data_IF_348216034692
#
_entry.id   IF_348216034692
#
_cell.length_a   1.000
_cell.length_b   1.000
_cell.length_c   1.000
_cell.angle_alpha   90.00
_cell.angle_beta   90.00
_cell.angle_gamma   90.00
#
_symmetry.space_group_name_H-M   'P 1'
#
loop_
_entity.id
_entity.type
_entity.pdbx_description
1 polymer ?
#
# COMPACT_ATOMS: atom_id res chain seq x y z
N UNK A 1 44.05 42.02 31.35
CA UNK A 1 42.51 42.96 30.75
C UNK A 1 41.78 42.23 29.99
N UNK A 2 40.69 41.73 30.24
CA UNK A 2 39.40 40.91 29.46
C UNK A 2 38.27 41.65 29.74
N UNK A 3 37.42 42.34 28.73
CA UNK A 3 36.17 42.81 29.61
C UNK A 3 34.83 42.12 29.69
N UNK A 4 34.55 42.21 30.80
CA UNK A 4 32.66 42.76 30.94
C UNK A 4 32.35 41.17 30.58
N UNK A 5 30.99 40.95 31.80
CA UNK A 5 29.83 40.61 31.38
C UNK A 5 28.79 41.34 31.22
N UNK A 6 27.54 40.83 30.55
CA UNK A 6 26.59 40.31 30.86
C UNK A 6 25.44 39.48 29.87
N UNK A 7 24.62 39.26 30.43
CA UNK A 7 23.06 38.90 29.69
C UNK A 7 22.74 37.54 29.83
N UNK A 8 21.91 37.26 31.23
CA UNK A 8 20.92 35.78 30.76
C UNK A 8 19.88 36.52 30.04
N UNK A 9 19.42 36.02 28.92
CA UNK A 9 18.36 36.19 27.84
C UNK A 9 17.69 34.75 27.76
N UNK A 10 16.88 34.37 28.12
CA UNK A 10 16.46 33.26 27.99
C UNK A 10 15.58 33.74 26.60
N UNK A 11 16.06 33.06 25.45
CA UNK A 11 15.37 32.85 24.01
C UNK A 11 14.83 31.16 23.35
N UNK A 12 13.87 31.64 24.05
CA UNK A 12 12.36 31.00 23.28
C UNK A 12 12.75 29.17 22.63
N UNK A 13 13.10 28.17 22.69
CA UNK A 13 13.14 27.06 22.22
C UNK A 13 12.31 26.55 21.14
N UNK A 14 11.65 27.62 20.29
CA UNK A 14 10.23 26.94 19.10
C UNK A 14 10.78 25.43 19.13
N UNK A 15 10.04 24.70 19.58
CA UNK A 15 9.63 23.52 19.03
C UNK A 15 8.65 23.16 18.07
N UNK A 16 9.33 23.17 17.28
CA UNK A 16 8.56 22.88 15.53
C UNK A 16 8.12 21.47 16.17
N UNK A 17 6.82 21.61 16.04
CA UNK A 17 5.67 20.34 15.87
C UNK A 17 5.75 19.88 14.77
N UNK A 18 6.54 18.64 14.28
CA UNK A 18 6.56 17.56 13.32
C UNK A 18 5.48 17.43 13.67
N UNK A 19 4.14 17.26 12.47
CA UNK A 19 2.93 16.65 12.90
C UNK A 19 2.83 15.26 12.13
N UNK A 20 3.50 14.50 12.74
CA UNK A 20 3.41 12.75 12.32
C UNK A 20 2.17 12.65 11.77
N UNK A 21 1.71 12.55 10.38
CA UNK A 21 0.50 12.26 10.70
C UNK A 21 0.65 11.05 10.53
N UNK A 22 0.08 9.94 11.25
CA UNK A 22 0.17 8.60 11.58
C UNK A 22 -1.60 8.66 10.68
N UNK A 23 -1.59 7.95 9.19
CA UNK A 23 -2.58 7.31 8.88
C UNK A 23 -2.74 6.48 9.60
N UNK A 24 -3.62 6.41 10.77
CA UNK A 24 -4.27 5.35 11.65
C UNK A 24 -5.47 4.48 10.76
N UNK A 25 -4.75 3.89 9.87
CA UNK A 25 -5.92 3.22 9.08
C UNK A 25 -6.31 2.30 10.65
N UNK A 26 -7.55 1.91 10.66
CA UNK A 26 -8.17 1.50 12.05
C UNK A 26 -7.83 0.23 11.74
N UNK A 27 -7.13 0.09 13.08
CA UNK A 27 -6.39 -1.29 13.02
C UNK A 27 -7.85 -2.74 13.10
N UNK A 28 -8.05 -3.42 11.77
CA UNK A 28 -8.94 -4.61 12.14
C UNK A 28 -8.55 -5.10 13.00
N UNK A 29 -9.23 -5.07 14.11
CA UNK A 29 -9.36 -5.97 15.63
C UNK A 29 -8.95 -7.81 15.22
N UNK A 30 -8.02 -8.39 15.39
CA UNK A 30 -7.33 -9.62 15.89
C UNK A 30 -8.98 -10.21 15.98
N UNK A 31 -9.45 -10.74 14.79
CA UNK A 31 -11.12 -10.53 14.87
C UNK A 31 -11.27 -11.38 13.42
N UNK A 32 -12.86 -12.05 14.04
CA UNK A 32 -13.61 -13.05 12.72
C UNK A 32 -13.71 -12.39 11.43
N UNK A 33 -13.44 -12.69 10.41
CA UNK A 33 -13.50 -12.65 9.46
C UNK A 33 -15.15 -12.51 8.69
N UNK A 34 -15.67 -11.10 8.05
CA UNK A 34 -17.08 -11.82 7.84
C UNK A 34 -17.14 -12.81 6.74
N UNK A 35 -18.06 -13.41 6.73
CA UNK A 35 -18.33 -14.97 5.69
C UNK A 35 -18.45 -14.05 4.23
N UNK A 36 -19.19 -12.69 3.83
CA UNK A 36 -19.18 -12.60 2.70
C UNK A 36 -18.15 -12.40 1.67
N UNK A 37 -18.59 -13.03 0.52
CA UNK A 37 -17.40 -13.55 -0.71
C UNK A 37 -17.84 -12.13 -1.52
N UNK A 38 -16.22 -11.54 -1.75
CA UNK A 38 -15.50 -10.10 -2.59
C UNK A 38 -14.11 -10.47 -2.68
N UNK A 39 -14.38 -11.38 -3.02
CA UNK A 39 -12.69 -12.00 -3.82
C UNK A 39 -11.49 -11.18 -3.76
N UNK A 40 -10.10 -10.89 -3.70
CA UNK A 40 -9.33 -10.59 -3.78
C UNK A 40 -7.73 -11.50 -4.43
N UNK A 41 -7.56 -10.67 -4.72
CA UNK A 41 -5.87 -11.84 -5.90
C UNK A 41 -4.94 -11.17 -3.98
N UNK A 42 -4.45 -11.77 -3.63
CA UNK A 42 -3.44 -10.89 -2.68
C UNK A 42 -2.12 -12.44 -2.93
N UNK A 43 -0.56 -11.03 -2.73
CA UNK A 43 0.58 -11.85 -2.63
C UNK A 43 0.76 -12.43 -1.14
N UNK A 44 1.31 -13.78 -1.29
CA UNK A 44 1.65 -14.26 -0.16
C UNK A 44 3.07 -14.28 0.06
N UNK A 45 3.51 -14.47 1.56
CA UNK A 45 4.72 -14.34 2.08
C UNK A 45 5.94 -15.23 0.99
N UNK A 46 5.88 -16.60 0.61
CA UNK A 46 6.39 -17.26 -0.69
C UNK A 46 6.64 -16.75 -1.95
N UNK A 47 5.97 -15.64 -2.31
CA UNK A 47 5.68 -14.73 -3.64
C UNK A 47 4.54 -15.59 -4.17
N UNK A 48 3.84 -16.70 -3.89
CA UNK A 48 2.53 -16.99 -4.62
C UNK A 48 1.13 -16.05 -4.35
N UNK A 49 0.67 -15.99 -5.56
CA UNK A 49 -0.53 -15.12 -5.52
C UNK A 49 -1.75 -16.75 -5.10
N UNK A 50 -2.28 -15.79 -4.13
CA UNK A 50 -3.76 -16.99 -4.33
C UNK A 50 -5.25 -15.99 -3.92
N UNK A 51 -6.15 -16.37 -4.55
CA UNK A 51 -7.82 -15.73 -4.34
C UNK A 51 -8.07 -16.01 -3.11
N UNK A 52 -8.40 -15.19 -2.11
CA UNK A 52 -9.25 -14.82 -0.79
C UNK A 52 -10.34 -14.95 -1.17
N UNK A 53 -11.32 -15.16 -0.10
CA UNK A 53 -12.38 -14.94 0.02
C UNK A 53 -12.92 -13.02 0.10
N UNK A 54 -12.10 -12.62 0.69
CA UNK A 54 -12.12 -11.40 0.52
C UNK A 54 -11.01 -10.86 1.42
N UNK A 55 -10.22 -9.18 1.61
CA UNK A 55 -9.37 -8.85 1.82
C UNK A 55 -9.44 -9.11 3.46
N UNK A 56 -10.56 -9.29 4.29
CA UNK A 56 -10.01 -9.91 5.42
C UNK A 56 -9.29 -10.87 5.74
N UNK A 57 -9.59 -12.09 4.86
CA UNK A 57 -8.76 -13.28 5.33
C UNK A 57 -7.47 -13.14 4.13
N UNK A 58 -7.69 -12.09 3.43
CA UNK A 58 -5.99 -11.82 3.21
C UNK A 58 -5.10 -11.47 3.99
N UNK A 59 -5.46 -10.16 4.83
CA UNK A 59 -4.91 -9.48 5.70
C UNK A 59 -4.49 -10.13 6.66
N UNK A 60 -5.60 -11.22 7.34
CA UNK A 60 -5.08 -12.38 8.30
C UNK A 60 -4.08 -13.13 7.95
N UNK A 61 -4.14 -13.85 6.43
CA UNK A 61 -2.50 -14.57 6.04
C UNK A 61 -1.52 -14.28 6.33
N UNK A 62 -1.67 -12.32 5.97
CA UNK A 62 -0.39 -11.55 5.95
C UNK A 62 -0.55 -11.78 4.25
N UNK A 63 -1.05 -11.60 3.48
CA UNK A 63 -0.84 -11.66 2.44
C UNK A 63 -1.23 -10.05 1.75
N UNK A 64 -0.14 -9.87 0.95
CA UNK A 64 -0.67 -8.33 -0.01
C UNK A 64 -1.85 -8.15 -0.80
N UNK A 65 -2.97 -7.78 -0.67
CA UNK A 65 -3.48 -7.57 -1.71
C UNK A 65 -2.95 -6.83 -3.28
N UNK A 66 -3.41 -7.23 -4.32
CA UNK A 66 -2.87 -6.45 -5.20
C UNK A 66 -4.00 -6.00 -5.77
N UNK A 67 -5.32 -6.74 -5.69
CA UNK A 67 -6.60 -6.20 -6.41
C UNK A 67 -7.60 -6.92 -6.20
N UNK A 68 -8.63 -6.32 -6.60
CA UNK A 68 -10.50 -6.78 -5.98
C UNK A 68 -10.60 -7.91 -7.19
N UNK A 69 -11.13 -8.88 -7.00
CA UNK A 69 -10.99 -10.03 -8.15
C UNK A 69 -10.67 -11.24 -7.85
N UNK A 70 -10.81 -12.65 -8.52
CA UNK A 70 -9.53 -13.74 -8.38
C UNK A 70 -8.48 -13.27 -8.66
N UNK A 71 -7.37 -13.61 -8.69
CA UNK A 71 -5.48 -13.76 -9.24
C UNK A 71 -5.99 -14.92 -10.50
N UNK A 72 -5.50 -14.12 -11.28
CA UNK A 72 -5.49 -14.08 -12.74
C UNK A 72 -4.49 -15.58 -13.26
N UNK A 73 -4.97 -16.61 -13.98
CA UNK A 73 -4.08 -17.71 -14.19
C UNK A 73 -2.33 -17.45 -14.82
N UNK A 74 -1.75 -18.85 -15.42
CA UNK A 74 -0.56 -18.36 -15.92
C UNK A 74 -0.22 -17.26 -17.16
N UNK A 75 -1.20 -16.79 -18.00
CA UNK A 75 -1.58 -16.24 -19.22
C UNK A 75 -2.30 -14.73 -19.21
N UNK A 76 -1.78 -13.95 -19.50
CA UNK A 76 -2.69 -12.84 -19.60
C UNK A 76 -2.89 -12.49 -21.15
N UNK A 77 -4.31 -11.68 -20.96
CA UNK A 77 -4.87 -11.55 -22.51
C UNK A 77 -3.71 -10.36 -22.92
N UNK A 78 -3.67 -10.69 -24.46
CA UNK A 78 -3.44 -9.73 -25.45
C UNK A 78 -4.03 -8.40 -25.34
N UNK A 79 -4.62 -7.58 -24.47
CA UNK A 79 -5.33 -6.76 -24.40
C UNK A 79 -5.04 -5.38 -23.73
N UNK A 80 -4.97 -4.08 -24.65
CA UNK A 80 -4.40 -2.89 -23.89
C UNK A 80 -5.61 -2.38 -23.11
N UNK A 81 -6.10 -2.17 -21.47
CA UNK A 81 -6.78 -1.31 -20.99
C UNK A 81 -5.99 -1.22 -19.48
N UNK A 82 -5.86 0.08 -20.04
CA UNK A 82 -4.22 0.56 -18.71
C UNK A 82 -4.83 0.74 -17.23
N UNK A 83 -3.66 0.09 -16.51
CA UNK A 83 -4.00 0.29 -15.23
C UNK A 83 -2.82 1.14 -14.43
N UNK A 84 -3.27 2.43 -13.40
CA UNK A 84 -1.92 2.50 -12.77
C UNK A 84 -1.90 1.69 -11.49
N UNK A 85 -0.66 0.87 -11.16
CA UNK A 85 -0.48 0.00 -10.32
C UNK A 85 1.50 0.66 -9.52
N UNK A 86 1.40 0.28 -8.24
CA UNK A 86 1.96 0.64 -7.41
C UNK A 86 3.18 -0.41 -7.44
N UNK A 87 4.31 -0.65 -7.88
CA UNK A 87 5.37 -1.33 -8.39
C UNK A 87 5.77 -1.84 -7.55
N UNK A 88 6.38 -3.01 -7.06
CA UNK A 88 6.75 -3.45 -5.34
C UNK A 88 7.91 -2.74 -5.15
N UNK A 89 8.38 -1.62 -5.91
CA UNK A 89 9.11 -0.17 -5.19
C UNK A 89 8.61 0.72 -4.49
N UNK A 90 7.57 0.41 -4.59
CA UNK A 90 6.23 1.65 -3.89
C UNK A 90 5.70 2.88 -5.19
N UNK A 91 6.34 2.72 -6.51
CA UNK A 91 6.20 3.84 -7.76
C UNK A 91 4.60 3.38 -8.34
N UNK A 92 4.27 4.71 -8.64
CA UNK A 92 3.60 4.23 -9.57
C UNK A 92 3.46 4.20 -11.07
N UNK A 93 3.33 2.95 -11.65
CA UNK A 93 3.72 2.71 -13.26
C UNK A 93 2.17 2.57 -13.56
N UNK A 94 2.17 2.36 -14.98
CA UNK A 94 1.12 2.42 -15.99
C UNK A 94 1.59 0.50 -16.36
N UNK A 95 0.47 -0.24 -16.18
CA UNK A 95 0.63 -1.58 -16.59
C UNK A 95 -0.31 -1.91 -18.09
N UNK A 96 -0.29 -2.18 -18.99
CA UNK A 96 -1.10 -2.73 -20.42
C UNK A 96 -2.62 -3.21 -20.09
N UNK A 97 -2.60 -3.92 -19.02
CA UNK A 97 -3.80 -4.23 -17.98
C UNK A 97 -3.44 -4.64 -16.54
N UNK A 98 -4.73 -5.21 -16.09
CA UNK A 98 -4.30 -5.62 -14.53
C UNK A 98 -4.17 -7.19 -14.33
N UNK A 99 -4.19 -7.93 -15.44
CA UNK A 99 -2.92 -9.31 -15.42
C UNK A 99 -1.71 -8.80 -15.35
N UNK A 100 -1.29 -8.31 -16.01
CA UNK A 100 0.21 -7.49 -16.48
C UNK A 100 1.07 -7.06 -14.95
N UNK A 101 -0.38 -6.06 -14.33
CA UNK A 101 0.28 -5.54 -13.13
C UNK A 101 0.42 -6.44 -12.02
N UNK A 102 -0.94 -7.56 -12.15
CA UNK A 102 -0.78 -8.48 -11.04
C UNK A 102 0.57 -9.70 -11.03
N UNK A 103 1.02 -9.72 -12.64
CA UNK A 103 2.53 -10.77 -12.57
C UNK A 103 3.62 -9.81 -12.50
N UNK A 104 3.17 -8.30 -12.53
CA UNK A 104 4.55 -7.61 -11.80
C UNK A 104 4.78 -7.58 -10.00
N UNK A 105 3.29 -8.32 -9.36
CA UNK A 105 3.66 -7.80 -8.28
C UNK A 105 2.96 -6.59 -7.48
N UNK A 106 2.44 -5.49 -8.53
CA UNK A 106 2.10 -4.19 -8.51
C UNK A 106 0.53 -4.73 -7.88
N UNK A 107 0.67 -3.48 -6.64
CA UNK A 107 -1.07 -2.96 -6.14
C UNK A 107 -1.69 -2.05 -6.73
N UNK A 108 -2.67 -2.48 -7.75
CA UNK A 108 -4.00 -1.76 -8.60
C UNK A 108 -4.16 -0.18 -7.72
N UNK A 109 -4.24 0.83 -8.42
CA UNK A 109 -4.50 1.73 -7.75
C UNK A 109 -5.64 2.80 -8.24
N UNK A 110 -5.86 2.60 -9.38
CA UNK A 110 -6.52 3.27 -10.72
C UNK A 110 -6.86 2.35 -11.93
N UNK A 111 -7.87 2.15 -12.38
CA UNK A 111 -8.52 2.58 -14.38
C UNK A 111 -7.42 3.13 -15.20
N UNK A 112 -7.00 3.13 -15.88
CA UNK A 112 -6.28 4.29 -16.75
C UNK A 112 -4.97 4.21 -16.51
N UNK A 113 -4.03 5.39 -17.09
CA UNK A 113 -2.97 5.82 -16.44
C UNK A 113 -2.44 6.39 -15.14
N UNK A 114 -1.46 6.22 -15.13
CA UNK A 114 -0.83 6.99 -14.28
C UNK A 114 -1.35 8.48 -14.24
N UNK A 115 -1.00 9.65 -13.55
CA UNK A 115 -0.95 11.15 -13.82
C UNK A 115 -0.25 11.70 -12.39
#
# INVERSE_FOLDING_TARGET
>A
MRLHSIATGLALLGALAVSTFTGQQPAVAKGICPLYVLKVCALNRDGTRSTYNNACFARRAHARVLHVGECFGSFCPFIYDPVCARDPQGFPRTYPNLCLSEKADAVFLRKGDCK
#
